data_IF_364010069559
#
_entry.id   IF_364010069559
#
_cell.length_a   1.000
_cell.length_b   1.000
_cell.length_c   1.000
_cell.angle_alpha   90.00
_cell.angle_beta   90.00
_cell.angle_gamma   90.00
#
_symmetry.space_group_name_H-M   'P 1'
#
loop_
_entity.id
_entity.type
_entity.pdbx_description
1 polymer ?
#
# COMPACT_ATOMS: atom_id res chain seq x y z
N UNK A 1 14.89 -53.54 -37.39
CA UNK A 1 15.50 -53.63 -38.66
C UNK A 1 15.47 -52.17 -39.31
N UNK A 2 16.42 -51.56 -39.40
CA UNK A 2 17.89 -51.41 -40.26
C UNK A 2 17.64 -51.86 -41.35
N UNK A 3 18.13 -50.94 -42.46
CA UNK A 3 19.41 -50.00 -42.88
C UNK A 3 19.03 -49.29 -43.71
N UNK A 4 19.31 -47.87 -44.16
CA UNK A 4 20.70 -48.08 -45.06
C UNK A 4 20.60 -48.41 -46.75
N UNK A 5 20.64 -47.62 -47.71
CA UNK A 5 21.93 -46.50 -48.19
C UNK A 5 21.52 -46.24 -49.60
N UNK A 6 21.41 -45.15 -50.24
CA UNK A 6 22.70 -44.81 -51.14
C UNK A 6 22.25 -43.94 -51.93
N UNK A 7 23.10 -42.37 -51.82
CA UNK A 7 23.68 -41.40 -52.70
C UNK A 7 23.57 -41.22 -54.33
N UNK A 8 23.55 -39.74 -54.63
CA UNK A 8 24.41 -39.17 -55.75
C UNK A 8 25.07 -37.99 -55.54
N UNK A 9 26.18 -38.14 -55.98
CA UNK A 9 26.73 -36.30 -55.69
C UNK A 9 26.63 -35.74 -56.96
N UNK A 10 26.95 -34.39 -56.76
CA UNK A 10 27.17 -33.18 -57.61
C UNK A 10 28.25 -32.32 -56.88
N UNK A 11 29.41 -31.92 -57.21
CA UNK A 11 30.65 -31.08 -56.31
C UNK A 11 30.36 -29.88 -57.54
N UNK A 12 30.54 -28.55 -56.47
CA UNK A 12 31.23 -27.59 -57.04
C UNK A 12 30.61 -26.31 -57.36
N UNK A 13 30.80 -25.08 -56.63
CA UNK A 13 31.33 -23.74 -57.09
C UNK A 13 31.92 -22.99 -55.66
N UNK A 14 32.97 -23.08 -55.50
CA UNK A 14 33.72 -22.34 -54.24
C UNK A 14 33.68 -20.48 -54.53
N UNK A 15 32.71 -19.77 -53.60
CA UNK A 15 33.25 -18.36 -53.68
C UNK A 15 33.71 -17.96 -52.17
N UNK A 16 34.77 -17.41 -52.47
CA UNK A 16 35.61 -17.18 -51.76
C UNK A 16 35.16 -15.46 -50.70
N UNK A 17 34.48 -15.80 -49.09
CA UNK A 17 34.62 -14.59 -48.55
C UNK A 17 35.21 -14.47 -47.12
N UNK A 18 36.06 -13.54 -47.09
CA UNK A 18 37.47 -13.31 -45.91
C UNK A 18 36.88 -13.05 -44.85
N UNK A 19 37.62 -14.26 -43.61
CA UNK A 19 37.14 -14.24 -42.03
C UNK A 19 37.88 -13.04 -42.01
N UNK A 20 37.35 -11.73 -41.33
CA UNK A 20 38.04 -11.33 -40.74
C UNK A 20 37.81 -11.81 -39.42
N UNK A 21 39.53 -11.83 -38.70
CA UNK A 21 39.94 -12.39 -37.41
C UNK A 21 39.55 -11.39 -36.52
N UNK A 22 38.92 -12.36 -35.03
CA UNK A 22 38.60 -11.67 -33.83
C UNK A 22 39.84 -11.88 -32.95
N UNK A 23 40.51 -11.17 -32.81
CA UNK A 23 41.67 -11.28 -31.70
C UNK A 23 40.89 -11.28 -30.17
N UNK A 24 41.14 -12.32 -29.44
CA UNK A 24 40.07 -12.78 -28.46
C UNK A 24 41.87 -12.31 -27.40
N UNK A 25 41.62 -11.01 -26.73
CA UNK A 25 42.42 -10.63 -25.63
C UNK A 25 41.74 -11.55 -24.18
N UNK A 26 42.81 -11.51 -23.57
CA UNK A 26 42.51 -12.46 -22.48
C UNK A 26 42.02 -11.36 -21.33
N UNK A 27 41.14 -11.35 -20.87
CA UNK A 27 40.17 -10.64 -19.24
C UNK A 27 41.08 -10.77 -18.50
N UNK A 28 41.34 -9.85 -17.50
CA UNK A 28 42.66 -9.85 -16.36
C UNK A 28 41.49 -10.67 -15.06
N UNK A 29 41.61 -11.68 -14.81
CA UNK A 29 40.93 -11.74 -13.61
C UNK A 29 41.38 -10.98 -12.32
N UNK A 30 41.24 -9.96 -12.39
CA UNK A 30 40.46 -9.43 -10.98
C UNK A 30 39.50 -7.88 -11.32
N UNK A 31 38.16 -8.58 -10.75
CA UNK A 31 36.97 -7.50 -10.90
C UNK A 31 36.75 -8.18 -9.69
N UNK A 32 36.79 -7.77 -8.41
CA UNK A 32 36.00 -7.55 -7.14
C UNK A 32 34.61 -7.16 -7.86
N UNK A 33 33.47 -7.84 -7.00
CA UNK A 33 32.09 -7.43 -7.34
C UNK A 33 32.00 -6.13 -6.53
N UNK A 34 31.67 -4.73 -6.99
CA UNK A 34 31.92 -3.51 -6.97
C UNK A 34 30.76 -3.66 -5.62
N UNK A 35 30.85 -3.38 -4.40
CA UNK A 35 29.73 -3.08 -3.51
C UNK A 35 28.67 -1.93 -4.15
N UNK A 36 27.13 -2.44 -4.06
CA UNK A 36 26.12 -1.51 -4.07
C UNK A 36 26.09 -0.74 -3.30
N UNK A 37 25.85 1.29 -3.83
CA UNK A 37 26.25 1.71 -3.00
C UNK A 37 25.55 1.38 -1.85
N UNK A 38 25.97 1.67 -0.45
CA UNK A 38 25.07 2.07 0.73
C UNK A 38 24.56 3.29 0.83
N UNK A 39 23.54 3.73 0.71
CA UNK A 39 23.57 5.26 0.49
C UNK A 39 23.65 5.54 2.28
N UNK A 40 24.71 6.12 2.38
CA UNK A 40 24.42 6.54 3.76
C UNK A 40 23.99 7.64 3.89
N UNK A 41 22.59 7.65 4.79
CA UNK A 41 21.72 8.46 5.08
C UNK A 41 22.54 9.66 6.15
N UNK A 42 23.46 10.47 5.77
CA UNK A 42 23.42 11.58 6.72
C UNK A 42 22.80 12.04 7.08
N UNK A 43 22.42 11.85 8.99
CA UNK A 43 21.64 12.30 9.54
C UNK A 43 21.93 13.56 9.94
N UNK A 44 21.09 14.55 8.78
CA UNK A 44 20.85 16.00 9.33
C UNK A 44 20.40 15.84 11.03
N UNK A 45 21.24 16.45 11.88
CA UNK A 45 20.66 16.46 13.48
C UNK A 45 19.28 16.32 13.68
N UNK A 46 18.76 14.93 13.95
CA UNK A 46 17.50 14.51 13.88
C UNK A 46 16.95 15.62 15.62
N UNK A 47 15.96 16.68 14.94
CA UNK A 47 15.59 17.56 16.45
C UNK A 47 15.30 16.29 17.00
N UNK A 48 15.16 16.45 18.59
CA UNK A 48 14.72 15.88 19.26
C UNK A 48 12.92 14.78 19.10
N UNK A 49 12.61 13.43 18.64
CA UNK A 49 11.67 13.24 18.37
C UNK A 49 10.86 12.82 19.13
N UNK A 50 9.66 12.64 19.34
CA UNK A 50 8.80 12.37 20.50
C UNK A 50 9.52 11.00 21.42
N UNK A 51 9.71 11.22 22.74
CA UNK A 51 9.54 10.01 23.36
C UNK A 51 8.48 9.23 23.57
N UNK A 52 8.69 7.62 23.37
CA UNK A 52 8.12 6.36 23.81
C UNK A 52 7.47 5.99 22.75
N UNK A 53 8.10 6.46 21.19
CA UNK A 53 7.59 5.71 19.99
C UNK A 53 8.53 4.37 20.20
N UNK A 54 7.24 3.65 20.05
CA UNK A 54 7.63 1.91 20.55
C UNK A 54 7.07 0.90 19.19
N UNK A 55 6.82 1.73 18.22
CA UNK A 55 6.57 1.11 16.83
C UNK A 55 8.03 0.22 15.69
N UNK A 56 7.64 -1.13 15.53
CA UNK A 56 8.57 -1.41 15.02
C UNK A 56 9.35 -0.56 13.55
N UNK A 57 8.34 0.00 12.66
CA UNK A 57 8.55 0.39 11.81
C UNK A 57 7.56 1.63 11.71
N UNK A 58 7.61 3.03 11.33
CA UNK A 58 7.22 4.68 11.12
C UNK A 58 7.44 5.14 10.19
N UNK A 59 6.98 6.16 9.73
CA UNK A 59 7.06 7.56 8.39
C UNK A 59 6.61 8.34 8.51
N UNK A 60 7.01 9.76 9.05
CA UNK A 60 6.18 11.17 8.67
C UNK A 60 6.57 11.78 7.05
N UNK A 61 5.51 12.12 6.51
CA UNK A 61 5.81 12.76 5.60
C UNK A 61 4.84 13.76 5.02
N UNK A 62 5.51 15.04 4.71
CA UNK A 62 4.03 16.12 3.39
C UNK A 62 3.89 15.31 2.25
N UNK A 63 2.26 15.26 1.75
CA UNK A 63 1.64 15.02 1.10
C UNK A 63 1.73 15.91 0.15
N UNK A 64 1.98 17.12 -0.19
CA UNK A 64 2.11 17.26 -0.97
C UNK A 64 3.57 17.50 -2.05
N UNK A 65 4.62 17.58 -1.29
CA UNK A 65 5.93 17.58 -1.69
C UNK A 65 6.61 15.84 -1.78
N UNK A 66 5.58 15.12 -1.09
CA UNK A 66 6.13 13.76 -1.32
C UNK A 66 7.72 14.14 -0.26
N UNK A 67 8.17 14.75 0.46
CA UNK A 67 9.42 15.26 1.12
C UNK A 67 8.80 14.04 2.97
N UNK A 68 10.05 13.46 2.77
CA UNK A 68 10.07 11.98 4.20
C UNK A 68 10.28 13.33 5.20
N UNK A 69 9.72 13.41 6.12
CA UNK A 69 10.44 14.35 7.24
C UNK A 69 11.07 13.67 8.83
N UNK A 70 10.91 12.02 8.37
CA UNK A 70 11.36 11.68 9.88
C UNK A 70 10.87 10.35 9.07
N UNK A 71 11.93 8.88 9.93
CA UNK A 71 11.41 7.54 9.90
C UNK A 71 12.35 6.97 10.83
N UNK A 72 11.37 5.75 11.12
CA UNK A 72 12.28 4.39 12.01
C UNK A 72 12.11 3.05 11.05
N UNK A 73 12.67 2.33 10.52
CA UNK A 73 13.01 1.21 9.78
C UNK A 73 12.00 1.37 8.64
N UNK A 74 11.98 2.59 7.70
CA UNK A 74 11.04 2.73 6.81
C UNK A 74 10.59 1.60 5.65
N UNK A 75 11.36 0.93 5.42
CA UNK A 75 11.48 -0.13 4.15
C UNK A 75 11.49 -1.29 5.19
N UNK A 76 11.35 -1.61 6.54
CA UNK A 76 11.14 -2.97 7.11
C UNK A 76 10.00 -3.52 6.76
N UNK A 77 9.74 -4.83 6.11
CA UNK A 77 8.92 -5.35 5.77
C UNK A 77 7.67 -6.40 6.92
N UNK A 78 7.24 -5.54 6.81
CA UNK A 78 5.89 -6.21 7.80
C UNK A 78 4.70 -6.47 7.42
N UNK A 79 3.89 -7.77 7.93
CA UNK A 79 1.95 -7.40 7.48
C UNK A 79 1.81 -6.18 7.69
N UNK A 80 0.99 -5.96 6.78
CA UNK A 80 -0.17 -4.65 6.59
C UNK A 80 -1.00 -4.75 7.47
N UNK A 81 -2.04 -5.84 7.73
CA UNK A 81 -3.35 -5.83 8.38
C UNK A 81 -4.29 -5.01 6.87
N UNK A 82 -5.22 -5.01 7.56
CA UNK A 82 -6.24 -3.56 6.51
C UNK A 82 -5.65 -2.39 6.02
N UNK A 83 -4.20 -2.03 6.36
CA UNK A 83 -3.49 -0.73 6.21
C UNK A 83 -3.00 -0.76 4.31
N UNK A 84 -3.58 -2.09 3.83
CA UNK A 84 -2.88 -2.30 2.57
C UNK A 84 -4.54 -2.21 2.00
N UNK A 85 -5.52 -1.97 2.40
CA UNK A 85 -6.78 -1.71 1.26
C UNK A 85 -6.94 -0.43 1.01
N UNK A 86 -5.45 0.69 1.13
CA UNK A 86 -4.95 2.19 0.92
C UNK A 86 -4.41 1.54 -0.78
N UNK A 87 -4.00 0.47 -0.62
CA UNK A 87 -3.36 0.13 -2.26
C UNK A 87 -4.61 -0.89 -3.05
N UNK A 88 -5.67 -1.68 -2.33
CA UNK A 88 -6.69 -1.83 -2.66
C UNK A 88 -7.56 -1.00 -3.61
N UNK A 89 -7.65 0.20 -2.78
CA UNK A 89 -8.60 1.61 -3.19
C UNK A 89 -8.09 2.34 -4.36
N UNK A 90 -6.44 2.80 -4.26
CA UNK A 90 -5.83 3.42 -5.23
C UNK A 90 -6.21 2.19 -6.80
N UNK A 91 -5.91 1.07 -6.87
CA UNK A 91 -6.25 0.09 -7.62
C UNK A 91 -7.53 0.11 -8.29
N UNK A 92 -8.29 -0.05 -7.66
CA UNK A 92 -9.98 -0.40 -7.71
C UNK A 92 -10.78 0.68 -7.62
N UNK A 93 -10.77 1.48 -7.28
CA UNK A 93 -12.05 2.84 -6.92
C UNK A 93 -11.86 3.34 -8.17
N UNK A 94 -11.07 3.90 -9.17
CA UNK A 94 -10.60 4.36 -10.15
C UNK A 94 -11.93 3.60 -11.34
N UNK A 95 -12.36 2.40 -11.20
CA UNK A 95 -12.92 2.01 -12.27
C UNK A 95 -14.16 1.44 -12.11
N UNK A 96 -15.25 2.11 -11.22
CA UNK A 96 -16.41 1.61 -11.50
C UNK A 96 -16.70 3.07 -10.88
N UNK A 97 -17.91 3.25 -11.27
CA UNK A 97 -18.56 4.81 -11.05
C UNK A 97 -19.54 4.29 -9.65
N UNK A 98 -19.24 5.51 -8.76
CA UNK A 98 -20.10 5.43 -7.48
C UNK A 98 -21.69 4.97 -7.60
N UNK A 99 -22.63 4.85 -8.17
CA UNK A 99 -23.56 5.16 -8.48
C UNK A 99 -23.96 3.45 -9.41
N UNK A 100 -22.95 3.01 -9.97
CA UNK A 100 -23.20 1.51 -9.68
C UNK A 100 -23.68 0.49 -9.46
N UNK A 101 -24.94 -0.29 -9.57
CA UNK A 101 -24.94 -1.21 -8.31
C UNK A 101 -24.66 -2.86 -8.86
N UNK A 102 -24.65 -3.16 -7.48
CA UNK A 102 -23.90 -5.11 -7.58
C UNK A 102 -25.49 -5.40 -6.96
N UNK A 103 -25.96 -6.20 -7.60
CA UNK A 103 -26.34 -7.46 -6.78
C UNK A 103 -25.31 -8.60 -5.93
N UNK A 104 -25.62 -8.93 -4.91
CA UNK A 104 -24.27 -10.07 -4.41
C UNK A 104 -24.63 -11.21 -4.51
N UNK A 105 -23.68 -11.91 -5.17
CA UNK A 105 -23.97 -13.22 -5.55
C UNK A 105 -23.05 -14.36 -4.72
N UNK A 106 -24.06 -14.97 -3.99
CA UNK A 106 -23.10 -16.32 -3.24
C UNK A 106 -21.52 -16.21 -3.48
N UNK A 107 -21.18 -16.60 -4.99
CA UNK A 107 -19.49 -16.47 -5.45
C UNK A 107 -18.70 -14.85 -4.60
N UNK A 108 -19.02 -14.34 -4.71
CA UNK A 108 -18.83 -12.98 -4.30
C UNK A 108 -18.71 -12.46 -2.77
N UNK A 109 -19.35 -13.78 -2.05
CA UNK A 109 -18.50 -13.75 -0.45
C UNK A 109 -17.65 -14.96 -0.26
N UNK A 110 -17.76 -15.80 -1.28
CA UNK A 110 -16.41 -16.86 -1.03
C UNK A 110 -15.23 -16.28 -0.70
N UNK A 111 -14.75 -17.66 0.34
CA UNK A 111 -13.25 -17.21 0.88
C UNK A 111 -13.11 -16.70 2.32
N UNK A 112 -14.66 -16.09 2.66
CA UNK A 112 -14.21 -14.99 3.63
C UNK A 112 -13.68 -15.79 5.02
N UNK A 113 -12.62 -15.22 5.73
CA UNK A 113 -11.73 -16.03 6.99
C UNK A 113 -13.13 -15.74 8.15
N UNK A 114 -13.09 -16.42 8.77
CA UNK A 114 -13.82 -16.39 10.45
C UNK A 114 -13.37 -15.21 10.86
N UNK A 115 -12.35 -14.85 10.72
CA UNK A 115 -11.57 -13.72 11.62
C UNK A 115 -11.85 -11.84 11.29
N UNK A 116 -12.57 -12.14 9.98
CA UNK A 116 -12.47 -10.99 9.23
C UNK A 116 -13.55 -10.03 9.86
N UNK A 117 -12.59 -8.75 9.64
CA UNK A 117 -13.75 -7.83 9.77
C UNK A 117 -15.21 -7.61 8.54
N UNK A 118 -16.32 -7.36 8.68
CA UNK A 118 -17.01 -7.39 7.84
C UNK A 118 -17.98 -5.92 8.11
N UNK A 119 -18.30 -5.77 6.95
CA UNK A 119 -19.45 -4.55 7.03
C UNK A 119 -20.83 -4.85 7.58
N UNK A 120 -21.61 -6.08 6.73
CA UNK A 120 -22.54 -6.80 6.63
C UNK A 120 -23.44 -7.09 5.32
N UNK A 121 -22.65 -6.87 4.20
CA UNK A 121 -23.36 -7.62 3.00
C UNK A 121 -23.48 -8.38 3.02
N UNK A 122 -24.91 -8.65 2.15
CA UNK A 122 -25.45 -9.69 2.36
C UNK A 122 -25.97 -10.66 0.65
N UNK A 123 -25.81 -11.69 0.58
CA UNK A 123 -26.22 -12.43 -0.87
C UNK A 123 -27.85 -11.82 -1.12
N UNK A 124 -27.99 -11.52 -2.53
CA UNK A 124 -29.56 -11.30 -2.71
C UNK A 124 -29.39 -9.82 -3.16
N UNK A 125 -28.91 -9.45 -2.00
CA UNK A 125 -29.34 -7.67 -1.78
C UNK A 125 -28.23 -7.09 -2.92
N UNK A 126 -28.50 -5.94 -3.47
CA UNK A 126 -28.04 -4.74 -3.99
C UNK A 126 -27.40 -3.38 -3.46
N UNK A 127 -26.07 -3.01 -3.61
CA UNK A 127 -25.64 -2.48 -3.09
C UNK A 127 -24.56 -1.53 -3.84
N UNK A 128 -25.46 -0.62 -3.90
CA UNK A 128 -23.85 0.74 -4.84
C UNK A 128 -22.75 0.28 -4.62
N UNK A 129 -22.07 0.77 -5.65
CA UNK A 129 -20.33 1.11 -5.36
C UNK A 129 -19.95 1.91 -4.32
N UNK A 130 -20.94 2.65 -3.89
CA UNK A 130 -19.79 3.87 -3.10
C UNK A 130 -20.97 2.94 -1.56
N UNK A 131 -21.64 2.19 -1.40
CA UNK A 131 -21.66 1.56 -0.04
C UNK A 131 -20.89 0.43 0.12
N UNK A 132 -20.36 -0.14 -0.77
CA UNK A 132 -18.90 -0.92 -0.78
C UNK A 132 -17.88 -0.01 -0.42
N UNK A 133 -17.33 0.93 -0.59
CA UNK A 133 -16.22 1.90 -0.30
C UNK A 133 -16.66 2.21 0.74
N UNK A 134 -17.36 2.82 1.33
CA UNK A 134 -18.37 2.80 2.79
C UNK A 134 -17.52 2.11 3.52
N UNK A 135 -18.23 1.09 2.97
CA UNK A 135 -17.81 -0.52 3.92
C UNK A 135 -16.15 -0.83 4.16
N UNK A 136 -15.86 -0.53 3.11
CA UNK A 136 -14.23 -0.64 2.97
C UNK A 136 -13.34 -0.08 4.06
N UNK A 137 -13.68 1.44 4.12
CA UNK A 137 -13.10 2.41 4.61
C UNK A 137 -13.69 2.73 6.40
N UNK A 138 -14.85 2.72 6.80
CA UNK A 138 -15.16 3.12 7.94
C UNK A 138 -15.51 1.38 8.72
N UNK A 139 -16.00 0.41 8.37
CA UNK A 139 -15.72 -1.00 8.61
C UNK A 139 -14.46 -2.02 8.37
N UNK A 140 -13.52 -1.52 7.59
CA UNK A 140 -12.34 -2.19 7.01
C UNK A 140 -13.18 -3.56 5.98
N UNK A 141 -14.43 -3.57 6.14
CA UNK A 141 -15.08 -5.03 5.46
C UNK A 141 -14.44 -5.63 4.41
N UNK A 142 -14.20 -6.91 4.66
CA UNK A 142 -13.61 -7.77 3.59
C UNK A 142 -14.66 -7.82 2.93
N UNK A 143 -15.91 -8.39 3.34
CA UNK A 143 -16.90 -8.61 2.49
C UNK A 143 -16.99 -7.60 1.39
N UNK A 144 -17.16 -6.47 1.31
CA UNK A 144 -17.22 -5.18 0.24
C UNK A 144 -15.80 -5.39 -0.29
N UNK A 145 -14.53 -5.92 -0.13
CA UNK A 145 -13.89 -5.93 -0.72
C UNK A 145 -13.92 -7.59 -1.51
N UNK A 146 -14.58 -8.10 -1.12
CA UNK A 146 -14.58 -9.58 -1.87
C UNK A 146 -15.66 -9.18 -3.31
N UNK A 147 -16.74 -8.56 -3.25
CA UNK A 147 -17.68 -8.05 -3.68
C UNK A 147 -16.96 -7.09 -4.94
N UNK A 148 -16.30 -6.13 -4.51
CA UNK A 148 -15.59 -5.02 -5.58
C UNK A 148 -14.35 -6.14 -6.07
N UNK A 149 -13.90 -7.16 -6.01
CA UNK A 149 -12.57 -7.27 -6.31
C UNK A 149 -13.36 -8.99 -7.37
N UNK A 150 -14.71 -9.08 -7.57
CA UNK A 150 -15.78 -9.78 -8.15
C UNK A 150 -15.93 -8.99 -9.23
N UNK A 151 -16.50 -7.76 -9.06
CA UNK A 151 -16.81 -7.19 -10.02
C UNK A 151 -15.39 -6.61 -11.04
N UNK A 152 -14.32 -6.63 -10.15
CA UNK A 152 -12.80 -6.82 -10.99
C UNK A 152 -12.14 -7.81 -11.20
N UNK A 153 -12.88 -8.55 -11.82
CA UNK A 153 -11.85 -9.96 -13.06
C UNK A 153 -11.94 -11.12 -11.22
N UNK A 154 -12.10 -11.06 -9.86
CA UNK A 154 -12.11 -12.17 -8.99
C UNK A 154 -11.03 -11.59 -8.50
N UNK A 155 -10.91 -12.37 -6.93
CA UNK A 155 -9.89 -12.63 -6.29
C UNK A 155 -8.18 -12.19 -6.46
N UNK A 156 -7.99 -13.56 -7.15
CA UNK A 156 -6.54 -13.54 -7.71
C UNK A 156 -6.05 -12.76 -8.56
N UNK A 157 -7.18 -12.09 -9.60
CA UNK A 157 -6.95 -10.82 -10.80
C UNK A 157 -6.67 -9.48 -9.95
N UNK A 158 -7.02 -9.14 -9.26
CA UNK A 158 -7.29 -8.12 -7.93
C UNK A 158 -5.78 -8.09 -7.50
N UNK A 159 -5.45 -9.07 -7.02
CA UNK A 159 -4.45 -9.20 -5.86
C UNK A 159 -3.32 -8.74 -7.66
N UNK A 160 -3.16 -9.49 -8.17
CA UNK A 160 -1.96 -9.21 -9.41
C UNK A 160 -2.17 -7.66 -9.85
N UNK A 161 -3.09 -7.28 -9.50
CA UNK A 161 -3.38 -5.94 -10.33
C UNK A 161 -2.45 -5.16 -9.23
N UNK A 162 -3.67 -5.26 -8.12
CA UNK A 162 -2.73 -4.77 -7.28
C UNK A 162 -1.22 -4.51 -6.83
N UNK A 163 -0.44 -5.50 -6.97
CA UNK A 163 0.53 -5.78 -6.93
C UNK A 163 1.58 -5.24 -8.03
N UNK A 164 0.43 -5.22 -9.48
CA UNK A 164 1.38 -4.36 -9.81
C UNK A 164 0.83 -2.74 -10.34
N UNK A 165 -0.32 -2.07 -9.22
CA UNK A 165 0.12 -0.73 -9.05
C UNK A 165 0.85 -0.65 -7.76
N UNK A 166 1.60 -1.27 -7.06
CA UNK A 166 2.34 -0.98 -6.20
C UNK A 166 3.73 -1.37 -6.96
N UNK A 167 3.90 -1.93 -7.96
CA UNK A 167 5.21 -1.66 -8.52
C UNK A 167 5.28 -0.09 -9.78
N UNK A 168 4.15 0.34 -10.06
CA UNK A 168 3.93 1.70 -10.88
C UNK A 168 4.09 2.81 -9.83
N UNK A 169 3.77 2.42 -8.74
CA UNK A 169 4.12 3.84 -7.78
C UNK A 169 5.52 3.73 -7.18
N UNK A 170 6.32 2.82 -7.52
CA UNK A 170 7.46 2.76 -6.84
C UNK A 170 7.71 1.97 -5.93
N UNK A 171 6.58 1.43 -5.19
CA UNK A 171 6.46 0.50 -3.98
C UNK A 171 7.01 -0.71 -4.03
N UNK A 172 8.36 -1.27 -3.82
CA UNK A 172 9.00 -2.15 -4.11
C UNK A 172 9.44 -3.09 -2.55
N UNK A 173 8.87 -2.78 -1.34
CA UNK A 173 8.84 -3.68 -0.49
C UNK A 173 7.43 -4.49 0.03
N UNK A 174 6.31 -3.95 -1.17
CA UNK A 174 5.10 -4.50 -0.88
C UNK A 174 4.91 -6.24 -1.85
N UNK A 175 4.64 -7.31 -1.31
CA UNK A 175 3.98 -8.15 -1.56
C UNK A 175 2.61 -8.52 -1.34
N UNK A 176 2.22 -8.50 -2.16
CA UNK A 176 0.46 -8.27 -2.39
C UNK A 176 0.27 -10.43 -2.63
N UNK A 177 -0.62 -10.39 -1.14
CA UNK A 177 -1.00 -11.96 -1.66
C UNK A 177 -2.80 -11.96 -1.46
N UNK A 178 -3.37 -10.72 -1.17
CA UNK A 178 -4.92 -11.34 -0.81
C UNK A 178 -5.24 -9.83 -0.88
N UNK A 179 -6.25 -8.82 -1.84
CA UNK A 179 -6.58 -7.97 -1.78
C UNK A 179 -7.30 -6.90 -0.29
N UNK A 180 -7.90 -7.55 0.38
CA UNK A 180 -7.98 -7.06 2.08
C UNK A 180 -7.23 -6.78 2.48
N UNK A 181 -5.70 -7.12 2.69
CA UNK A 181 -4.47 -6.89 3.58
C UNK A 181 -4.73 -8.07 4.75
N UNK A 182 -5.75 -9.32 4.50
CA UNK A 182 -5.72 -10.08 5.72
C UNK A 182 -4.40 -11.30 5.71
N UNK A 183 -3.80 -11.78 6.64
CA UNK A 183 -2.52 -13.09 7.27
C UNK A 183 -2.82 -13.64 5.89
N UNK A 184 -1.74 -14.05 5.44
CA UNK A 184 -1.52 -14.89 4.33
C UNK A 184 0.24 -14.89 4.47
N UNK A 185 0.69 -16.30 4.22
CA UNK A 185 2.44 -16.47 3.98
C UNK A 185 2.57 -15.26 3.08
N UNK A 186 3.95 -14.82 2.90
CA UNK A 186 4.73 -13.85 2.42
C UNK A 186 3.92 -12.44 2.20
N UNK A 187 2.64 -12.38 2.55
CA UNK A 187 1.70 -10.92 2.02
C UNK A 187 2.38 -9.27 3.69
N UNK A 188 3.02 -8.95 2.67
CA UNK A 188 4.05 -7.83 3.28
C UNK A 188 3.86 -6.15 3.16
N UNK A 189 4.18 -5.50 3.92
CA UNK A 189 4.52 -4.29 2.88
C UNK A 189 5.83 -3.67 3.48
N UNK A 190 6.03 -2.39 3.97
CA UNK A 190 6.68 -1.15 4.69
C UNK A 190 5.91 -0.06 4.43
N UNK A 191 6.48 0.76 6.35
CA UNK A 191 6.02 2.06 6.39
C UNK A 191 6.15 2.88 5.37
N UNK A 192 6.94 3.07 4.55
CA UNK A 192 7.42 4.17 3.47
C UNK A 192 6.75 3.61 2.12
N UNK A 193 6.14 2.59 1.53
CA UNK A 193 5.16 1.78 0.50
C UNK A 193 4.02 2.34 1.51
N UNK A 194 3.46 1.84 1.81
CA UNK A 194 2.03 1.91 2.59
C UNK A 194 1.99 3.69 2.88
N UNK A 195 2.59 4.41 2.53
CA UNK A 195 2.84 5.86 2.61
C UNK A 195 2.70 6.13 1.65
N UNK A 196 2.80 5.90 0.33
CA UNK A 196 3.29 5.87 -1.27
C UNK A 196 1.80 5.41 -1.56
N UNK A 197 1.07 4.58 -1.06
CA UNK A 197 -0.81 4.37 -1.49
C UNK A 197 -1.20 5.28 -1.09
N UNK A 198 -0.95 5.81 0.09
CA UNK A 198 -1.78 6.81 0.95
C UNK A 198 -1.59 8.17 0.16
N UNK A 199 -0.91 8.44 -0.68
CA UNK A 199 -0.29 9.83 -1.14
C UNK A 199 -1.12 9.84 -2.23
N UNK A 200 -0.92 8.63 -2.85
CA UNK A 200 -1.70 8.49 -4.10
C UNK A 200 -3.12 8.47 -4.06
N UNK A 201 -3.63 7.95 -3.25
CA UNK A 201 -5.15 8.09 -2.27
C UNK A 201 -5.45 9.00 -2.46
N UNK A 202 -4.84 10.28 -1.55
CA UNK A 202 -5.27 11.49 -0.99
C UNK A 202 -5.50 12.21 -2.50
N UNK A 203 -4.79 11.97 -3.30
CA UNK A 203 -5.04 12.86 -4.81
C UNK A 203 -6.31 12.74 -5.18
N UNK A 204 -7.25 11.59 -4.81
CA UNK A 204 -8.29 11.12 -5.77
C UNK A 204 -9.21 11.49 -4.65
N UNK A 205 -10.01 12.09 -4.99
CA UNK A 205 -11.27 13.35 -3.93
C UNK A 205 -12.19 11.95 -3.42
N UNK A 206 -12.82 10.89 -4.38
CA UNK A 206 -13.30 10.01 -3.76
C UNK A 206 -13.26 9.23 -2.80
N UNK A 207 -11.44 8.82 -3.13
CA UNK A 207 -10.94 8.16 -1.49
C UNK A 207 -10.67 9.21 -0.22
N UNK A 208 -10.26 9.94 -0.73
CA UNK A 208 -10.46 11.34 0.55
C UNK A 208 -11.70 11.48 1.17
N UNK A 209 -12.57 11.60 0.35
CA UNK A 209 -14.11 11.50 0.80
C UNK A 209 -14.29 10.38 1.93
N UNK A 210 -14.08 9.01 1.47
CA UNK A 210 -14.71 8.22 1.97
C UNK A 210 -13.42 7.82 2.79
N UNK A 211 -12.61 8.11 3.35
CA UNK A 211 -11.18 7.75 4.39
C UNK A 211 -12.15 8.72 5.20
N UNK A 212 -12.32 10.01 4.88
CA UNK A 212 -13.01 11.20 6.23
C UNK A 212 -14.35 10.96 6.83
N UNK A 213 -15.02 10.52 6.11
CA UNK A 213 -16.08 10.04 6.52
C UNK A 213 -15.93 9.43 7.96
N UNK A 214 -16.46 9.58 8.92
CA UNK A 214 -16.87 9.42 10.02
C UNK A 214 -17.51 8.46 10.61
N UNK A 215 -19.14 8.80 10.10
CA UNK A 215 -20.52 8.13 9.82
C UNK A 215 -21.29 8.38 8.98
N UNK A 216 -21.78 7.10 8.42
CA UNK A 216 -22.81 6.93 6.99
C UNK A 216 -23.66 5.99 7.38
N UNK A 217 -24.65 5.80 6.92
CA UNK A 217 -26.13 4.88 6.71
C UNK A 217 -25.62 3.65 5.85
N UNK A 218 -25.60 2.46 5.28
CA UNK A 218 -25.47 1.52 5.26
C UNK A 218 -26.64 0.39 4.77
N UNK A 219 -27.07 0.03 3.94
CA UNK A 219 -28.12 -0.52 3.34
C UNK A 219 -27.83 -1.92 4.30
N UNK A 220 -29.71 -1.92 5.28
CA UNK A 220 -29.75 -3.11 6.15
C UNK A 220 -30.49 -3.83 5.20
N UNK A 221 -30.70 -5.61 5.93
CA UNK A 221 -31.56 -6.37 5.39
C UNK A 221 -33.25 -5.97 5.84
N UNK A 222 -33.63 -6.11 5.19
CA UNK A 222 -35.02 -6.20 5.13
C UNK A 222 -35.36 -4.66 4.51
N UNK A 223 -34.56 -3.59 4.14
CA UNK A 223 -34.92 -2.07 3.80
C UNK A 223 -34.54 -1.21 4.84
N UNK A 224 -34.20 0.04 4.65
CA UNK A 224 -33.09 0.89 5.39
C UNK A 224 -32.28 0.74 5.21
N UNK A 225 -31.70 1.51 6.49
CA UNK A 225 -30.03 1.63 6.75
C UNK A 225 -30.08 1.29 8.57
N UNK A 226 -28.63 0.57 8.24
CA UNK A 226 -27.82 0.85 9.83
C UNK A 226 -26.91 1.83 9.74
N UNK A 227 -26.62 2.51 10.76
CA UNK A 227 -25.27 3.69 10.93
C UNK A 227 -23.86 3.01 11.03
N UNK A 228 -23.15 3.05 10.06
CA UNK A 228 -21.51 2.32 10.06
C UNK A 228 -20.88 3.68 10.57
N UNK A 229 -19.45 3.52 11.39
CA UNK A 229 -19.20 4.19 12.27
C UNK A 229 -17.52 4.02 11.82
N UNK A 230 -16.35 4.83 11.33
CA UNK A 230 -15.13 4.66 11.05
C UNK A 230 -14.14 4.20 12.03
N UNK A 231 -13.77 3.20 11.94
CA UNK A 231 -13.05 2.52 13.05
C UNK A 231 -11.41 3.12 13.21
N UNK A 232 -11.25 4.14 12.03
CA UNK A 232 -10.09 5.09 12.68
C UNK A 232 -10.25 5.97 14.01
N UNK A 233 -10.32 5.99 15.50
CA UNK A 233 -10.18 6.46 16.36
C UNK A 233 -9.62 7.74 16.10
N UNK A 234 -8.54 8.05 15.67
CA UNK A 234 -8.32 9.66 15.86
C UNK A 234 -9.37 10.28 15.09
N UNK A 235 -10.27 9.42 14.14
CA UNK A 235 -11.29 10.91 13.18
C UNK A 235 -12.27 10.86 13.97
N UNK A 236 -13.16 9.38 14.78
CA UNK A 236 -14.24 9.37 15.72
C UNK A 236 -14.26 9.74 17.30
N UNK A 237 -13.01 9.18 17.61
CA UNK A 237 -12.63 9.59 19.10
C UNK A 237 -12.77 7.94 19.80
N UNK A 238 -12.60 8.04 21.08
CA UNK A 238 -12.25 6.17 21.90
C UNK A 238 -12.18 6.88 23.05
N UNK A 239 -12.64 5.84 24.38
CA UNK A 239 -12.20 6.26 25.51
C UNK A 239 -10.62 6.08 25.73
N UNK A 240 -10.02 7.29 26.45
CA UNK A 240 -8.46 7.31 26.45
C UNK A 240 -7.99 8.14 25.20
N UNK A 241 -9.07 8.79 23.95
CA UNK A 241 -8.34 9.10 23.04
C UNK A 241 -9.39 10.05 22.34
N UNK A 242 -8.93 11.39 22.57
CA UNK A 242 -10.27 12.47 21.56
C UNK A 242 -10.16 12.57 20.45
N UNK A 243 -10.54 13.31 19.65
CA UNK A 243 -10.40 13.21 18.17
C UNK A 243 -9.02 14.23 17.58
N UNK A 244 -8.47 13.81 17.11
CA UNK A 244 -6.88 14.29 16.77
C UNK A 244 -7.56 15.58 15.50
N UNK A 245 -7.17 16.88 16.52
CA UNK A 245 -7.43 18.36 15.13
C UNK A 245 -6.63 18.14 14.12
N UNK A 246 -7.93 18.61 13.26
CA UNK A 246 -7.65 18.88 11.43
C UNK A 246 -6.98 17.62 10.87
N UNK A 247 -7.51 15.65 11.87
CA UNK A 247 -7.84 14.93 11.29
C UNK A 247 -8.24 14.54 9.55
N UNK A 248 -7.65 13.82 8.68
CA UNK A 248 -8.58 13.69 7.60
C UNK A 248 -8.79 12.41 7.29
N UNK A 249 -8.37 11.29 8.44
CA UNK A 249 -8.74 9.86 8.24
C UNK A 249 -7.39 8.80 7.67
N UNK A 250 -7.88 8.08 6.41
CA UNK A 250 -7.12 7.43 5.75
C UNK A 250 -7.01 5.47 6.47
N UNK A 251 -6.24 5.18 6.78
CA UNK A 251 -6.95 3.30 7.53
C UNK A 251 -6.24 3.19 8.65
N UNK A 252 -6.90 2.34 8.99
CA UNK A 252 -6.29 1.36 10.46
C UNK A 252 -6.31 0.33 10.20
N UNK A 253 -5.55 -0.78 10.36
CA UNK A 253 -5.33 -2.17 10.90
C UNK A 253 -4.88 -2.77 11.69
N UNK A 254 -5.48 -4.52 11.89
CA UNK A 254 -4.93 -4.88 12.87
C UNK A 254 -5.61 -6.74 12.44
N UNK A 255 -4.18 -7.53 13.08
CA UNK A 255 -4.34 -8.78 12.85
C UNK A 255 -3.54 -9.29 13.61
N UNK A 256 -3.35 -10.68 14.18
CA UNK A 256 -2.42 -11.46 15.54
C UNK A 256 -1.11 -11.19 14.41
N UNK A 257 -0.81 -11.47 13.47
CA UNK A 257 0.64 -10.88 13.04
C UNK A 257 0.97 -9.80 12.96
N UNK A 258 0.05 -9.07 12.67
CA UNK A 258 0.73 -7.57 11.92
C UNK A 258 0.88 -7.09 13.60
N UNK A 259 -0.01 -7.31 14.58
CA UNK A 259 -0.34 -5.87 15.57
C UNK A 259 -1.19 -5.05 15.11
N UNK A 260 -0.87 -3.54 15.77
CA UNK A 260 -1.75 -2.40 15.49
C UNK A 260 -0.81 -1.87 14.02
N UNK A 261 -1.70 -1.50 12.86
CA UNK A 261 -1.07 -0.55 11.89
C UNK A 261 -1.75 0.27 11.77
N UNK A 262 -1.17 1.63 11.23
CA UNK A 262 -2.32 2.82 11.01
C UNK A 262 -1.33 3.79 9.59
N UNK A 263 -2.47 4.15 8.84
CA UNK A 263 -2.09 5.48 8.44
C UNK A 263 -3.02 6.46 8.46
N UNK A 264 -2.31 7.42 8.50
CA UNK A 264 -3.07 8.80 9.27
C UNK A 264 -2.79 10.09 8.59
N UNK A 265 -3.72 10.93 8.08
CA UNK A 265 -3.42 12.02 7.98
C UNK A 265 -3.90 13.35 8.14
N UNK A 266 -3.67 14.37 8.81
CA UNK A 266 -4.09 14.93 8.91
C UNK A 266 -3.66 16.27 8.39
N UNK A 267 -4.41 17.60 8.51
CA UNK A 267 -4.13 18.73 7.77
C UNK A 267 -3.89 20.28 8.89
N UNK A 268 -2.96 21.08 9.09
CA UNK A 268 -2.89 22.44 9.50
C UNK A 268 -2.08 22.91 9.40
N UNK A 269 -2.04 24.52 8.99
CA UNK A 269 -1.17 25.58 8.44
C UNK A 269 -1.19 25.52 6.88
N UNK A 270 -1.83 24.98 5.85
CA UNK A 270 -1.86 25.00 4.52
C UNK A 270 -0.76 23.53 4.14
N UNK A 271 -0.75 22.73 4.92
CA UNK A 271 0.14 21.79 5.56
C UNK A 271 -0.37 20.17 5.62
N UNK A 272 -0.12 18.90 4.78
CA UNK A 272 -0.97 17.88 4.89
C UNK A 272 -0.09 16.84 5.12
N UNK A 273 -0.19 16.00 6.59
CA UNK A 273 1.14 15.22 7.00
C UNK A 273 0.74 13.87 6.54
N UNK A 274 1.12 12.71 6.19
CA UNK A 274 0.73 11.77 6.63
C UNK A 274 1.48 11.05 7.80
N UNK A 275 1.38 10.35 8.72
CA UNK A 275 1.84 9.08 9.82
C UNK A 275 1.88 7.81 9.14
N UNK A 276 2.77 7.08 8.95
CA UNK A 276 2.20 5.77 8.88
C UNK A 276 3.22 4.78 10.02
N UNK A 277 2.05 4.60 11.16
CA UNK A 277 2.86 3.66 12.32
C UNK A 277 2.47 2.16 11.95
N UNK A 278 3.83 0.96 12.33
CA UNK A 278 3.37 -0.41 12.21
C UNK A 278 4.22 -0.53 13.62
N UNK A 279 2.74 -1.39 13.72
CA UNK A 279 3.17 -2.63 15.44
C UNK A 279 3.85 -1.54 16.27
N UNK A 280 3.47 -0.66 17.07
CA UNK A 280 3.54 -0.47 18.30
C UNK A 280 3.76 -1.47 19.11
N UNK A 281 4.49 -1.32 19.97
CA UNK A 281 5.38 -2.15 21.23
C UNK A 281 4.88 -2.49 22.49
N UNK A 282 4.22 -1.47 22.82
CA UNK A 282 3.95 -0.53 24.18
C UNK A 282 2.95 -1.42 25.38
N UNK A 283 1.81 -1.99 24.51
CA UNK A 283 1.17 -2.90 25.27
C UNK A 283 -0.01 -1.56 25.35
N UNK A 284 0.13 -0.34 25.43
CA UNK A 284 -0.46 0.96 25.31
C UNK A 284 -2.16 0.54 24.84
N UNK A 285 -2.96 0.88 25.42
CA UNK A 285 -4.27 1.28 24.71
C UNK A 285 -4.07 2.71 23.81
N UNK A 286 -5.08 1.87 22.73
CA UNK A 286 -4.60 2.98 21.52
C UNK A 286 -3.07 3.35 20.83
N UNK A 287 -1.86 2.87 21.84
CA UNK A 287 -1.17 3.14 21.26
C UNK A 287 -0.34 3.31 19.60
N UNK A 288 -1.47 2.86 18.78
CA UNK A 288 -0.81 2.68 17.29
C UNK A 288 -1.69 4.45 16.75
N UNK A 289 -2.94 4.68 17.45
CA UNK A 289 -3.22 6.13 17.77
C UNK A 289 -2.34 7.38 18.00
N UNK A 290 -2.14 7.11 19.17
CA UNK A 290 -0.94 8.16 20.38
C UNK A 290 0.11 8.04 19.70
N UNK A 291 1.12 7.21 18.93
CA UNK A 291 2.53 7.37 18.48
C UNK A 291 1.97 8.19 17.33
N UNK A 292 1.20 7.78 16.31
CA UNK A 292 0.68 8.66 15.18
C UNK A 292 0.33 10.05 15.64
N UNK A 293 -0.37 10.62 16.13
CA UNK A 293 -0.57 11.67 16.78
C UNK A 293 0.45 12.61 16.88
N UNK A 294 1.46 11.53 18.04
CA UNK A 294 2.82 12.15 18.74
C UNK A 294 3.97 13.05 17.39
N UNK A 295 3.46 12.13 16.14
CA UNK A 295 4.38 11.62 14.91
C UNK A 295 4.23 13.10 13.98
N UNK A 296 2.57 13.14 13.67
CA UNK A 296 1.92 14.31 13.48
C UNK A 296 1.82 15.73 14.05
N UNK A 297 2.38 15.37 15.51
CA UNK A 297 2.21 17.16 16.09
C UNK A 297 3.78 17.56 15.65
N UNK A 298 4.57 16.46 16.13
CA UNK A 298 6.10 16.90 15.88
C UNK A 298 6.72 16.87 14.32
N UNK A 299 5.52 16.44 13.17
CA UNK A 299 5.66 16.95 11.81
C UNK A 299 5.25 18.22 11.39
N UNK A 300 4.20 18.64 12.21
CA UNK A 300 3.81 19.93 11.89
C UNK A 300 4.53 21.09 12.95
N UNK A 301 5.46 20.81 13.57
CA UNK A 301 6.42 22.13 14.66
C UNK A 301 7.35 21.99 13.53
N UNK A 302 7.70 21.30 12.60
CA UNK A 302 8.92 20.81 11.63
C UNK A 302 9.01 20.98 10.14
N UNK A 303 7.72 21.34 9.62
CA UNK A 303 7.24 20.84 8.34
C UNK A 303 8.18 21.78 7.71
N UNK A 304 8.01 23.08 8.17
CA UNK A 304 8.57 24.57 7.45
C UNK A 304 9.80 24.60 7.20
N UNK A 305 11.09 23.86 8.30
CA UNK A 305 12.23 23.88 8.40
C UNK A 305 13.18 22.74 8.39
N UNK A 306 12.13 21.60 8.24
CA UNK A 306 12.71 20.20 7.76
C UNK A 306 13.71 20.15 6.92
N UNK A 307 14.96 19.82 6.58
CA UNK A 307 15.41 19.38 5.71
C UNK A 307 14.94 18.09 5.16
N UNK A 308 14.83 17.33 4.05
CA UNK A 308 13.93 16.00 4.01
C UNK A 308 14.90 14.77 4.33
N UNK A 309 14.21 14.06 4.63
CA UNK A 309 15.59 12.74 4.64
C UNK A 309 15.26 11.49 3.93
N UNK A 310 14.14 12.00 2.70
CA UNK A 310 14.03 11.38 1.17
C UNK A 310 12.66 11.55 1.01
N UNK A 311 12.19 11.53 -0.09
CA UNK A 311 10.76 11.39 -0.91
C UNK A 311 9.88 10.28 -0.47
N UNK A 312 8.83 10.59 -0.87
CA UNK A 312 8.23 9.33 -1.02
C UNK A 312 7.14 9.18 -2.15
N UNK A 313 7.28 7.86 -2.97
CA UNK A 313 6.62 8.27 -4.38
C UNK A 313 7.74 7.89 -5.76
N UNK A 314 7.71 7.70 -6.78
CA UNK A 314 8.49 7.29 -7.95
C UNK A 314 9.53 8.63 -7.83
N UNK A 315 10.97 7.99 -7.83
CA UNK A 315 11.94 9.07 -7.98
C UNK A 315 12.33 9.51 -9.23
N UNK A 316 12.52 11.05 -9.82
CA UNK A 316 13.08 11.37 -10.91
C UNK A 316 15.02 10.42 -10.94
N UNK A 317 14.71 9.09 -10.56
CA UNK A 317 16.16 8.67 -11.07
C UNK A 317 16.62 8.16 -12.27
N UNK A 318 15.78 9.00 -13.21
CA UNK A 318 16.26 8.49 -14.43
C UNK A 318 16.99 9.50 -15.14
N UNK A 319 18.46 10.05 -14.03
CA UNK A 319 18.95 11.44 -15.07
C UNK A 319 20.20 10.40 -15.91
N UNK A 320 20.02 10.87 -16.86
CA UNK A 320 20.67 10.76 -18.45
C UNK A 320 21.96 10.44 -17.72
N UNK A 321 22.64 9.31 -18.07
CA UNK A 321 23.78 9.16 -18.51
C UNK A 321 24.19 9.61 -20.26
N UNK A 322 24.63 10.35 -20.46
CA UNK A 322 24.77 10.76 -22.02
C UNK A 322 26.05 10.43 -22.43
#
# INVERSE_FOLDING_TARGET
>A
MAFDALVSKKAGALAMIAAAGVSLSPIPADARPAAAPTARQAAAPARHLPGGLSALAWLVADVNTGKVLASKNSHRKLAPASTLKTLFAVTVLPKFSAKRVRQVSAGDLAGLGSGSSLVGVRQGQSYTVADLWNGVFLRSGNDAVHVLAAMNGGWSATAREMQQTARRLGARDTTVKSPDGYDAPGQVSSAYDLTVFARAGLANEDFARYCSTPRVGFPAAGGGSVQIENTNRMLVGSHGLSRYPGIIGVKNGYTSKAGNTLVAAARRNGHTLIATVLNPQSGELNGVYKEAGALLDWGFDHVARSEPVGRSGPGDDDGEDS
#
